data_IF_502505998686
#
_entry.id   IF_502505998686
#
_cell.length_a   1.000
_cell.length_b   1.000
_cell.length_c   1.000
_cell.angle_alpha   90.00
_cell.angle_beta   90.00
_cell.angle_gamma   90.00
#
_symmetry.space_group_name_H-M   'P 1'
#
loop_
_entity.id
_entity.type
_entity.pdbx_description
1 polymer ?
#
# COMPACT_ATOMS: atom_id res chain seq x y z
N UNK A 1 -14.49 -1.59 -33.12
CA UNK A 1 -14.64 -1.52 -31.34
C UNK A 1 -14.57 -3.24 -31.08
N UNK A 2 -13.84 -3.59 -30.73
CA UNK A 2 -14.09 -4.83 -29.42
C UNK A 2 -14.40 -4.15 -28.50
N UNK A 3 -15.28 -4.58 -28.01
CA UNK A 3 -16.42 -4.07 -26.68
C UNK A 3 -15.92 -5.56 -25.57
N UNK A 4 -14.82 -4.59 -24.45
CA UNK A 4 -14.81 -6.06 -23.50
C UNK A 4 -15.57 -7.03 -22.63
N UNK A 5 -15.60 -7.92 -22.68
CA UNK A 5 -16.54 -8.73 -22.55
C UNK A 5 -16.84 -8.49 -20.89
N UNK A 6 -18.25 -9.25 -20.52
CA UNK A 6 -18.43 -8.34 -18.96
C UNK A 6 -17.89 -9.05 -17.84
N UNK A 7 -17.69 -7.75 -17.05
CA UNK A 7 -17.05 -7.17 -15.82
C UNK A 7 -18.02 -8.14 -14.88
N UNK A 8 -18.14 -8.69 -13.72
CA UNK A 8 -18.54 -9.16 -12.41
C UNK A 8 -19.12 -7.76 -12.19
N UNK A 9 -20.32 -7.75 -10.89
CA UNK A 9 -20.71 -6.98 -10.00
C UNK A 9 -19.76 -5.89 -9.91
N UNK A 10 -19.46 -4.61 -10.45
CA UNK A 10 -18.47 -3.89 -10.02
C UNK A 10 -18.60 -3.51 -8.39
N UNK A 11 -17.24 -3.96 -7.77
CA UNK A 11 -17.49 -3.62 -6.62
C UNK A 11 -17.31 -2.18 -6.69
N UNK A 12 -18.13 -1.50 -5.91
CA UNK A 12 -17.69 -0.21 -6.34
C UNK A 12 -16.58 0.46 -5.15
N UNK A 13 -17.20 -0.34 -3.66
CA UNK A 13 -16.42 1.18 -2.92
C UNK A 13 -15.65 -0.30 -2.20
N UNK A 14 -14.51 0.34 -1.12
CA UNK A 14 -13.61 -0.67 -0.08
C UNK A 14 -14.38 -1.63 0.83
N UNK A 15 -15.25 -1.42 1.03
CA UNK A 15 -15.92 -2.45 2.01
C UNK A 15 -16.15 -4.24 0.93
N UNK A 16 -16.78 -3.69 -0.20
CA UNK A 16 -16.90 -5.07 -1.19
C UNK A 16 -16.30 -5.56 -1.29
N UNK A 17 -14.72 -5.50 -1.40
CA UNK A 17 -13.02 -5.75 -1.32
C UNK A 17 -12.98 -6.79 0.17
N UNK A 18 -12.83 -8.01 0.21
CA UNK A 18 -11.64 -8.81 1.32
C UNK A 18 -10.50 -8.27 0.76
N UNK A 19 -10.07 -7.78 2.07
CA UNK A 19 -8.92 -6.88 1.90
C UNK A 19 -7.96 -7.57 3.05
N UNK A 20 -6.59 -7.51 3.08
CA UNK A 20 -5.77 -7.59 3.98
C UNK A 20 -4.26 -7.03 3.78
N UNK A 21 -3.81 -7.02 4.81
CA UNK A 21 -1.87 -6.46 4.85
C UNK A 21 -1.21 -7.65 5.12
N UNK A 22 0.14 -7.70 4.60
CA UNK A 22 1.19 -8.32 5.05
C UNK A 22 2.85 -7.67 5.37
N UNK A 23 3.06 -7.25 6.12
CA UNK A 23 4.77 -6.92 6.41
C UNK A 23 5.17 -8.61 6.09
N UNK A 24 5.68 -9.34 5.07
CA UNK A 24 6.53 -10.35 4.80
C UNK A 24 8.10 -10.49 5.04
N UNK A 25 8.67 -9.41 5.40
CA UNK A 25 10.06 -9.68 6.10
C UNK A 25 11.10 -10.70 4.66
N UNK A 26 10.38 -10.52 3.77
CA UNK A 26 10.81 -11.14 2.91
C UNK A 26 10.07 -12.36 1.61
N UNK A 27 11.04 -12.29 0.60
CA UNK A 27 9.67 -13.11 -0.54
C UNK A 27 9.46 -14.21 0.18
N UNK A 28 8.02 -13.90 0.62
CA UNK A 28 7.37 -14.77 1.06
C UNK A 28 6.12 -15.31 -0.43
N UNK A 29 6.48 -15.31 -1.38
CA UNK A 29 5.52 -15.34 -2.39
C UNK A 29 4.98 -16.73 -2.18
N UNK A 30 4.99 -17.53 -1.76
CA UNK A 30 4.33 -19.18 -1.79
C UNK A 30 3.01 -19.17 -0.89
N UNK A 31 3.55 -18.14 0.35
CA UNK A 31 2.77 -17.71 1.50
C UNK A 31 1.34 -16.68 0.87
N UNK A 32 1.80 -15.94 -0.06
CA UNK A 32 1.23 -14.50 -0.50
C UNK A 32 -0.17 -15.48 -1.14
N UNK A 33 0.32 -16.47 -2.35
CA UNK A 33 -0.32 -17.14 -3.28
C UNK A 33 -1.32 -17.80 -2.09
N UNK A 34 -1.20 -18.39 -1.06
CA UNK A 34 -1.93 -19.02 -0.70
C UNK A 34 -2.85 -18.07 -0.11
N UNK A 35 -2.36 -17.29 0.24
CA UNK A 35 -3.18 -16.45 1.17
C UNK A 35 -4.50 -15.45 0.06
N UNK A 36 -4.14 -14.92 -1.12
CA UNK A 36 -4.81 -14.76 -2.38
C UNK A 36 -6.23 -15.82 -2.73
N UNK A 37 -5.25 -17.08 -2.90
CA UNK A 37 -6.27 -18.55 -2.70
C UNK A 37 -7.38 -18.45 -2.07
N UNK A 38 -7.23 -17.87 -0.92
CA UNK A 38 -8.20 -18.51 0.55
C UNK A 38 -9.39 -17.02 -0.01
N UNK A 39 -9.25 -16.20 -0.94
CA UNK A 39 -10.15 -15.74 -1.38
C UNK A 39 -10.19 -14.50 -0.79
N UNK A 40 -8.82 -14.26 -1.01
CA UNK A 40 -8.67 -12.35 -0.74
C UNK A 40 -8.81 -11.72 -2.19
N UNK A 41 -8.77 -10.45 -2.77
CA UNK A 41 -9.72 -9.78 -3.13
C UNK A 41 -8.33 -8.86 -3.75
N UNK A 42 -7.76 -8.24 -2.95
CA UNK A 42 -6.64 -7.44 -2.50
C UNK A 42 -5.57 -7.36 -1.29
N UNK A 43 -4.31 -7.91 -1.64
CA UNK A 43 -3.32 -8.07 -0.73
C UNK A 43 -2.25 -7.28 -0.49
N UNK A 44 -2.06 -6.02 0.24
CA UNK A 44 -0.93 -5.25 0.50
C UNK A 44 0.19 -5.81 1.35
N UNK A 45 1.52 -5.63 0.56
CA UNK A 45 2.66 -6.36 1.10
C UNK A 45 3.87 -5.72 0.99
N UNK A 46 4.23 -5.21 2.32
CA UNK A 46 5.25 -4.81 2.95
C UNK A 46 6.79 -5.71 2.90
N UNK A 47 7.96 -4.97 2.90
CA UNK A 47 9.32 -5.91 2.77
C UNK A 47 8.88 -7.17 1.80
N UNK A 48 8.37 -7.15 0.69
CA UNK A 48 8.03 -8.16 -0.29
C UNK A 48 8.93 -8.48 -0.96
N UNK A 49 10.60 -8.45 -0.59
CA UNK A 49 12.03 -9.17 -0.57
C UNK A 49 11.79 -9.13 -2.49
N UNK A 50 12.88 -9.68 -3.05
CA UNK A 50 12.71 -9.51 -4.42
C UNK A 50 11.45 -10.71 -5.29
N UNK A 51 11.14 -10.71 -6.38
CA UNK A 51 10.46 -11.61 -7.27
C UNK A 51 10.89 -12.83 -8.24
N UNK A 52 12.41 -13.04 -7.95
CA UNK A 52 13.25 -13.74 -8.41
C UNK A 52 12.61 -15.18 -8.16
N UNK A 53 11.86 -15.54 -7.62
CA UNK A 53 11.44 -17.30 -7.55
C UNK A 53 10.77 -17.49 -7.92
N UNK A 54 9.60 -16.07 -8.06
CA UNK A 54 8.22 -16.02 -9.21
C UNK A 54 8.57 -15.87 -10.74
N UNK A 55 9.73 -15.45 -10.95
CA UNK A 55 9.65 -14.63 -12.20
C UNK A 55 9.29 -15.32 -13.68
N UNK A 56 9.20 -16.89 -13.61
CA UNK A 56 8.73 -17.85 -14.66
C UNK A 56 6.87 -18.01 -14.23
N UNK A 57 6.32 -17.50 -13.36
CA UNK A 57 5.18 -16.84 -13.78
C UNK A 57 4.58 -16.09 -13.30
N UNK A 58 5.67 -14.47 -14.17
CA UNK A 58 5.35 -13.51 -14.01
C UNK A 58 4.81 -13.19 -15.55
N UNK A 59 4.37 -12.36 -15.89
CA UNK A 59 4.31 -12.22 -17.81
C UNK A 59 3.65 -10.50 -17.29
N UNK A 60 3.81 -9.50 -18.48
CA UNK A 60 3.62 -8.18 -18.76
C UNK A 60 1.89 -8.68 -19.40
N UNK A 61 1.40 -7.50 -18.67
CA UNK A 61 -0.32 -7.32 -18.89
C UNK A 61 -0.01 -6.86 -20.52
N UNK A 62 -1.13 -7.67 -21.27
CA UNK A 62 -0.96 -6.86 -22.77
C UNK A 62 -2.47 -5.59 -23.19
N UNK A 63 -1.68 -4.94 -23.93
CA UNK A 63 -2.55 -3.49 -24.03
C UNK A 63 -1.72 -2.56 -23.37
N UNK A 64 -2.28 -1.08 -23.40
CA UNK A 64 -0.97 -0.38 -22.73
C UNK A 64 -1.39 -0.27 -21.38
N UNK A 65 0.04 0.17 -20.99
CA UNK A 65 0.41 0.83 -19.35
C UNK A 65 -0.41 1.49 -19.11
N UNK A 66 -0.61 0.89 -17.49
CA UNK A 66 -1.50 1.82 -16.90
C UNK A 66 -0.67 3.30 -17.12
N UNK A 67 -1.70 4.09 -16.27
CA UNK A 67 -1.21 5.62 -16.11
C UNK A 67 -0.61 5.11 -14.67
N UNK A 68 0.17 5.99 -14.34
CA UNK A 68 1.11 6.13 -13.07
C UNK A 68 0.55 7.56 -12.74
N UNK A 69 -0.34 7.78 -11.57
CA UNK A 69 -0.51 8.93 -11.76
C UNK A 69 0.73 9.60 -10.31
N UNK A 70 1.10 10.85 -10.35
CA UNK A 70 1.87 11.10 -8.78
C UNK A 70 1.19 12.23 -8.20
N UNK A 71 1.63 12.12 -6.89
CA UNK A 71 1.26 13.78 -6.16
C UNK A 71 2.68 14.38 -5.95
N UNK A 72 2.47 15.62 -6.27
CA UNK A 72 3.25 16.71 -5.64
C UNK A 72 4.60 16.81 -6.55
N UNK A 73 5.02 16.16 -8.12
CA UNK A 73 6.30 16.08 -8.42
C UNK A 73 6.22 16.39 -9.95
N UNK A 74 7.10 16.92 -10.47
CA UNK A 74 7.48 17.05 -12.45
C UNK A 74 8.19 15.88 -12.09
N UNK A 75 7.89 14.79 -12.69
CA UNK A 75 8.57 14.06 -13.20
C UNK A 75 8.68 14.05 -14.66
N UNK A 76 10.29 13.48 -14.75
CA UNK A 76 10.86 14.05 -16.59
C UNK A 76 10.17 12.85 -17.46
N UNK A 77 9.11 13.20 -18.34
CA UNK A 77 8.54 11.98 -19.22
C UNK A 77 9.48 10.87 -19.34
N UNK A 78 9.03 9.22 -18.90
CA UNK A 78 9.76 8.21 -19.01
C UNK A 78 10.82 8.19 -18.24
N UNK A 79 10.74 9.03 -16.88
CA UNK A 79 11.21 8.12 -15.12
C UNK A 79 11.01 6.97 -15.00
N UNK A 80 12.33 5.99 -15.17
CA UNK A 80 11.57 4.90 -14.33
C UNK A 80 11.32 4.99 -12.66
N UNK A 81 10.03 5.00 -12.15
CA UNK A 81 9.67 5.61 -11.03
C UNK A 81 9.66 3.67 -9.77
N UNK A 82 10.04 2.72 -10.96
CA UNK A 82 10.41 1.75 -9.88
C UNK A 82 9.20 0.68 -9.66
N UNK A 83 8.37 1.39 -10.46
CA UNK A 83 6.59 0.21 -10.36
C UNK A 83 6.76 -0.26 -11.61
N UNK A 84 5.93 -1.59 -11.56
CA UNK A 84 6.02 -2.55 -12.64
C UNK A 84 5.14 -3.33 -12.54
N UNK A 85 3.87 -3.31 -13.31
CA UNK A 85 2.88 -4.34 -13.32
C UNK A 85 2.81 -5.93 -13.64
N UNK A 86 2.64 -6.97 -13.59
CA UNK A 86 2.36 -8.10 -13.73
C UNK A 86 1.34 -8.75 -13.49
N UNK A 87 0.96 -10.16 -14.53
CA UNK A 87 0.06 -10.85 -14.41
C UNK A 87 1.02 -11.81 -13.72
N UNK A 88 0.38 -12.52 -12.85
CA UNK A 88 1.08 -13.73 -11.78
C UNK A 88 -0.04 -15.19 -11.57
N UNK A 89 0.59 -15.88 -12.87
CA UNK A 89 -0.07 -17.01 -13.06
C UNK A 89 0.46 -17.91 -12.28
N UNK A 90 -0.20 -18.47 -11.17
CA UNK A 90 0.22 -19.04 -9.94
C UNK A 90 0.12 -20.69 -10.41
N UNK A 91 -0.82 -21.37 -11.21
CA UNK A 91 -1.38 -22.62 -11.85
C UNK A 91 -2.36 -22.86 -10.83
N UNK A 92 -2.99 -22.47 -9.53
CA UNK A 92 -4.19 -21.97 -8.63
C UNK A 92 -5.02 -21.21 -9.17
N UNK A 93 -4.38 -20.02 -9.72
CA UNK A 93 -5.33 -18.77 -10.28
C UNK A 93 -4.44 -17.53 -10.82
N UNK A 94 -4.90 -16.43 -11.59
CA UNK A 94 -4.20 -15.28 -11.93
C UNK A 94 -4.72 -14.06 -11.43
N UNK A 95 -3.29 -13.62 -10.91
CA UNK A 95 -3.40 -12.25 -10.35
C UNK A 95 -3.20 -11.17 -11.02
N UNK A 96 -3.06 -9.74 -10.58
CA UNK A 96 -2.32 -8.99 -10.77
C UNK A 96 -1.36 -8.10 -9.62
N UNK A 97 -0.32 -8.00 -10.06
CA UNK A 97 0.60 -7.51 -9.09
C UNK A 97 1.16 -6.67 -9.82
N UNK A 98 1.42 -5.37 -8.40
CA UNK A 98 1.92 -4.12 -8.36
C UNK A 98 2.93 -3.97 -7.54
N UNK A 99 4.18 -4.14 -8.36
CA UNK A 99 5.43 -4.53 -7.61
C UNK A 99 5.96 -2.92 -7.39
N UNK A 100 6.46 -2.42 -6.41
CA UNK A 100 7.89 -1.24 -6.16
C UNK A 100 8.96 -1.80 -5.92
N UNK A 101 9.57 -1.60 -6.54
CA UNK A 101 11.00 -2.15 -6.65
C UNK A 101 12.07 -1.21 -6.28
N UNK A 102 12.58 -1.10 -5.02
CA UNK A 102 13.60 0.08 -4.44
C UNK A 102 14.45 -0.43 -5.07
N UNK A 103 14.81 0.07 -6.51
CA UNK A 103 16.48 0.22 -7.34
C UNK A 103 16.36 1.90 -6.68
N UNK A 104 17.64 1.10 -6.03
CA UNK A 104 18.63 2.80 -5.70
C UNK A 104 19.47 3.03 -7.36
N UNK A 105 18.47 3.43 -8.29
CA UNK A 105 19.25 3.95 -9.16
C UNK A 105 19.69 5.65 -9.12
N UNK A 106 19.53 6.46 -8.11
CA UNK A 106 20.33 7.58 -7.72
C UNK A 106 20.92 7.11 -7.31
N UNK A 107 22.00 7.81 -7.62
CA UNK A 107 23.36 7.89 -7.37
C UNK A 107 23.42 7.58 -5.66
N UNK A 108 23.85 6.19 -5.28
CA UNK A 108 24.22 6.30 -3.68
C UNK A 108 24.96 7.32 -2.80
N UNK A 109 24.42 8.16 -2.60
CA UNK A 109 25.92 8.79 -1.70
C UNK A 109 26.51 8.19 -0.87
N UNK A 110 28.10 8.33 -1.12
CA UNK A 110 28.97 7.25 -0.26
C UNK A 110 29.20 6.86 0.65
N UNK A 111 28.46 5.42 1.46
CA UNK A 111 28.64 4.92 2.44
C UNK A 111 27.21 4.26 2.41
N UNK A 112 25.73 4.68 1.91
CA UNK A 112 25.07 3.88 1.70
C UNK A 112 24.58 3.06 1.24
N UNK A 113 24.21 1.47 2.26
CA UNK A 113 24.18 0.54 1.37
C UNK A 113 23.69 0.00 0.56
N UNK A 114 24.01 -0.41 -0.85
CA UNK A 114 22.94 -0.78 -1.93
C UNK A 114 21.62 -1.61 -1.18
N UNK A 115 20.30 -0.94 -2.12
CA UNK A 115 19.16 -0.84 -2.12
C UNK A 115 18.47 -2.26 -1.26
N UNK A 116 18.19 -2.24 0.25
CA UNK A 116 18.11 -3.48 0.98
C UNK A 116 16.18 -4.16 0.52
N UNK A 117 16.17 -5.13 -0.01
CA UNK A 117 15.11 -5.93 -0.47
C UNK A 117 13.55 -5.59 0.75
N UNK A 118 14.06 -5.31 2.03
CA UNK A 118 13.15 -4.92 2.63
C UNK A 118 12.19 -3.77 2.62
N UNK A 119 12.71 -3.21 1.24
CA UNK A 119 12.02 -2.21 1.03
C UNK A 119 11.27 -2.06 -0.02
N UNK A 120 11.09 -3.17 -0.78
CA UNK A 120 10.61 -3.31 -2.08
C UNK A 120 8.82 -3.57 -1.30
N UNK A 121 7.55 -3.31 -1.82
CA UNK A 121 6.78 -3.71 -1.57
C UNK A 121 5.70 -3.76 -2.72
N UNK A 122 4.50 -4.75 -2.85
CA UNK A 122 3.60 -4.98 -3.73
C UNK A 122 2.22 -4.85 -3.32
N UNK A 123 1.64 -4.56 -4.01
CA UNK A 123 -0.19 -5.24 -3.94
C UNK A 123 -0.42 -5.84 -4.92
N UNK A 124 -1.26 -7.21 -4.31
CA UNK A 124 -1.64 -7.93 -5.25
C UNK A 124 -3.41 -7.99 -5.64
N UNK A 125 -4.02 -8.07 -6.75
CA UNK A 125 -5.53 -8.20 -6.50
C UNK A 125 -5.81 -8.84 -7.94
N UNK A 126 -6.89 -9.15 -7.63
CA UNK A 126 -7.65 -10.14 -8.60
C UNK A 126 -8.54 -9.79 -9.59
N UNK A 127 -8.59 -8.41 -9.39
CA UNK A 127 -9.00 -7.22 -10.75
C UNK A 127 -7.80 -6.48 -11.34
N UNK A 128 -7.82 -6.07 -12.14
CA UNK A 128 -6.61 -5.23 -13.26
C UNK A 128 -7.32 -4.08 -12.79
N UNK A 129 -6.29 -3.57 -11.99
CA UNK A 129 -6.36 -1.65 -11.65
C UNK A 129 -7.04 -1.21 -12.84
N UNK A 130 -7.33 -0.02 -13.14
CA UNK A 130 -7.61 1.11 -14.26
C UNK A 130 -6.44 2.09 -14.04
N UNK A 131 -5.92 2.16 -12.76
CA UNK A 131 -4.88 3.11 -12.67
C UNK A 131 -3.80 2.59 -11.34
N UNK A 132 -2.35 2.99 -11.56
CA UNK A 132 -1.74 3.17 -10.61
C UNK A 132 -1.04 4.58 -9.98
N UNK A 133 -1.17 4.25 -8.42
CA UNK A 133 -0.75 5.89 -7.61
C UNK A 133 0.65 5.98 -6.88
N UNK A 134 1.26 6.44 -7.39
CA UNK A 134 2.47 6.28 -6.16
C UNK A 134 3.18 8.13 -6.24
N UNK A 135 2.70 8.22 -4.89
CA UNK A 135 2.94 8.93 -3.59
C UNK A 135 4.72 9.25 -2.81
N UNK A 136 5.10 9.51 -3.47
CA UNK A 136 6.28 9.67 -2.74
C UNK A 136 6.59 10.65 -1.09
N UNK A 137 7.29 9.86 -0.34
CA UNK A 137 7.25 10.10 0.76
C UNK A 137 8.27 11.64 1.00
N UNK A 138 7.67 12.80 0.73
CA UNK A 138 8.20 14.41 0.94
C UNK A 138 8.81 14.51 2.45
N UNK A 139 8.34 13.22 3.37
CA UNK A 139 8.30 13.87 4.70
C UNK A 139 9.87 14.52 5.00
N UNK A 140 9.95 15.63 5.57
CA UNK A 140 11.31 16.63 5.58
C UNK A 140 11.14 16.54 7.57
N UNK A 141 12.37 15.74 7.52
CA UNK A 141 12.53 15.63 9.35
C UNK A 141 13.40 16.78 9.38
N UNK A 142 12.84 17.91 9.83
CA UNK A 142 13.15 19.06 10.69
C UNK A 142 13.72 18.36 11.72
N UNK A 143 15.17 18.30 12.30
CA UNK A 143 15.86 18.02 13.43
C UNK A 143 15.51 19.43 13.95
N UNK A 144 15.15 19.12 15.44
CA UNK A 144 14.71 20.38 16.48
C UNK A 144 15.65 21.05 16.50
N UNK A 145 16.96 20.76 15.94
CA UNK A 145 17.55 21.95 15.73
C UNK A 145 17.77 22.98 14.25
N UNK A 146 16.77 23.64 14.03
CA UNK A 146 16.57 24.01 12.75
C UNK A 146 17.54 25.33 12.18
N UNK A 147 18.77 25.02 12.62
CA UNK A 147 19.96 25.59 11.79
C UNK A 147 21.18 25.00 11.45
N UNK A 148 20.94 23.55 10.98
CA UNK A 148 22.12 22.92 10.84
C UNK A 148 21.90 23.05 9.28
N UNK A 149 23.09 23.64 8.47
CA UNK A 149 23.14 23.55 6.72
C UNK A 149 22.99 21.87 6.27
N UNK A 150 23.12 21.33 7.02
CA UNK A 150 22.95 19.55 6.83
C UNK A 150 21.53 19.14 6.42
N UNK A 151 20.37 20.25 6.33
CA UNK A 151 19.57 19.52 5.56
C UNK A 151 19.47 18.36 4.79
N UNK A 152 18.81 17.21 4.77
CA UNK A 152 18.72 16.20 4.20
C UNK A 152 17.25 15.93 3.71
N UNK A 153 16.50 15.63 2.32
CA UNK A 153 15.53 15.36 1.94
C UNK A 153 15.64 13.58 2.23
N UNK A 154 14.87 13.29 2.38
CA UNK A 154 14.44 11.95 2.47
C UNK A 154 14.06 11.36 1.79
N UNK A 155 13.35 12.16 0.73
CA UNK A 155 12.82 11.52 -0.64
C UNK A 155 13.62 10.44 -1.24
N UNK A 156 13.04 9.40 -1.11
CA UNK A 156 13.72 7.83 -1.61
C UNK A 156 14.63 6.89 -0.89
N UNK A 157 14.85 7.67 0.43
CA UNK A 157 14.87 6.57 1.75
C UNK A 157 13.92 6.11 2.30
N UNK A 158 12.65 7.06 2.27
CA UNK A 158 11.37 6.57 2.98
C UNK A 158 10.67 6.09 1.63
N UNK A 159 10.23 4.91 1.95
CA UNK A 159 9.11 4.30 0.97
C UNK A 159 7.73 5.70 0.53
N UNK A 160 7.53 5.26 -0.60
CA UNK A 160 6.42 5.85 -1.55
C UNK A 160 5.01 4.82 -0.83
N UNK A 161 4.23 5.94 -0.70
CA UNK A 161 2.87 5.35 -1.20
C UNK A 161 2.84 4.52 -2.48
N UNK A 162 2.52 3.13 -2.66
CA UNK A 162 2.00 2.43 -3.37
C UNK A 162 0.34 2.65 -3.71
N UNK A 163 -0.31 2.58 -4.46
CA UNK A 163 -1.59 2.77 -4.40
C UNK A 163 -2.48 1.84 -5.64
N UNK A 164 -3.08 1.56 -5.78
CA UNK A 164 -3.92 0.96 -7.08
C UNK A 164 -5.27 1.62 -7.03
N UNK A 165 -6.25 1.77 -8.34
CA UNK A 165 -7.53 2.15 -8.20
C UNK A 165 -8.35 0.99 -8.80
N UNK A 166 -9.56 0.38 -8.42
CA UNK A 166 -10.53 -0.33 -8.89
C UNK A 166 -11.84 -0.32 -9.27
N UNK A 167 -12.60 0.24 -10.31
CA UNK A 167 -13.47 0.80 -10.49
C UNK A 167 -13.45 2.52 -9.26
N UNK A 168 -13.63 2.29 -8.34
CA UNK A 168 -14.76 4.05 -7.87
C UNK A 168 -14.11 3.14 -5.97
N UNK A 169 -13.10 2.50 -5.88
CA UNK A 169 -12.19 1.79 -4.69
C UNK A 169 -10.46 2.40 -4.92
N UNK A 170 -10.14 2.80 -4.08
CA UNK A 170 -8.57 2.97 -4.06
C UNK A 170 -8.23 2.02 -3.19
N UNK A 171 -6.64 1.83 -3.44
CA UNK A 171 -5.93 0.93 -2.49
C UNK A 171 -4.66 1.30 -2.16
N UNK A 172 -4.51 1.81 -0.84
CA UNK A 172 -3.18 2.16 -0.93
C UNK A 172 -2.12 1.13 0.27
N UNK A 173 -1.00 0.56 -0.20
CA UNK A 173 0.36 0.09 0.65
C UNK A 173 1.02 1.00 0.81
N UNK A 174 1.35 1.07 2.25
CA UNK A 174 2.30 1.66 3.15
C UNK A 174 3.19 0.99 4.11
N UNK A 175 4.71 1.61 4.06
CA UNK A 175 5.65 1.09 5.23
C UNK A 175 6.07 2.29 6.07
N UNK A 176 5.86 3.26 6.81
CA UNK A 176 6.76 4.13 7.37
C UNK A 176 7.61 3.70 7.90
N UNK A 177 8.53 4.69 8.58
CA UNK A 177 9.47 4.15 9.04
C UNK A 177 9.74 3.78 10.64
N UNK A 178 10.14 2.79 11.18
CA UNK A 178 10.16 1.93 12.83
C UNK A 178 10.42 2.72 13.51
N UNK A 179 10.86 4.05 13.70
CA UNK A 179 11.11 5.00 14.10
C UNK A 179 10.58 5.80 14.52
N UNK A 180 10.06 6.30 16.22
CA UNK A 180 8.51 7.24 16.30
C UNK A 180 9.17 8.72 15.68
N UNK A 181 10.06 9.47 16.26
CA UNK A 181 10.54 10.48 15.57
C UNK A 181 10.83 10.78 14.24
N UNK A 182 10.61 9.74 13.88
CA UNK A 182 10.99 9.92 11.96
C UNK A 182 9.74 9.31 11.18
N UNK A 183 8.60 8.79 12.18
CA UNK A 183 7.51 7.89 11.64
C UNK A 183 6.78 8.93 10.94
N UNK A 184 6.28 8.80 9.57
CA UNK A 184 5.86 9.69 8.71
C UNK A 184 4.12 9.15 8.71
N UNK A 185 3.77 8.26 8.84
CA UNK A 185 2.46 7.46 9.13
C UNK A 185 1.21 9.14 8.57
N UNK A 186 1.18 9.97 10.00
CA UNK A 186 -0.01 11.14 10.00
C UNK A 186 0.31 11.35 8.73
N UNK A 187 1.67 12.23 7.92
CA UNK A 187 1.74 13.06 7.44
C UNK A 187 1.39 12.31 5.52
N UNK A 188 1.67 10.94 5.53
CA UNK A 188 1.26 10.02 4.38
C UNK A 188 0.06 10.20 4.12
N UNK A 189 -1.29 9.93 5.42
CA UNK A 189 -2.28 10.24 5.61
C UNK A 189 -2.62 11.39 4.96
N UNK A 190 -2.16 12.21 5.57
CA UNK A 190 -2.95 13.61 4.91
C UNK A 190 -2.97 13.80 3.68
N UNK A 191 -1.83 13.66 2.72
CA UNK A 191 -1.53 13.47 1.98
C UNK A 191 -2.24 12.83 1.08
N UNK A 192 -2.56 11.92 1.35
CA UNK A 192 -3.61 10.83 0.75
C UNK A 192 -5.19 11.01 0.71
N UNK A 193 -5.25 11.21 2.02
CA UNK A 193 -6.64 12.58 2.38
C UNK A 193 -6.55 13.37 1.19
N UNK A 194 -5.57 14.43 1.00
CA UNK A 194 -5.36 15.56 -0.20
C UNK A 194 -5.48 14.70 -1.15
N UNK A 195 -4.83 14.06 -1.58
CA UNK A 195 -5.22 13.51 -3.38
C UNK A 195 -6.42 13.05 -3.24
N UNK A 196 -6.99 12.02 -3.01
CA UNK A 196 -8.13 11.40 -2.60
C UNK A 196 -9.61 13.15 -3.04
N UNK A 197 -9.32 13.80 -2.34
CA UNK A 197 -10.22 14.51 -1.93
C UNK A 197 -9.97 15.83 -3.45
N UNK A 198 -8.89 15.77 -3.72
CA UNK A 198 -8.45 16.39 -4.85
C UNK A 198 -8.97 15.93 -6.80
N UNK A 199 -8.13 14.66 -6.97
CA UNK A 199 -8.88 13.79 -7.97
C UNK A 199 -9.73 12.83 -8.13
N UNK A 200 -10.10 12.65 -6.67
CA UNK A 200 -11.52 11.11 -6.55
C UNK A 200 -12.17 11.66 -5.05
N UNK A 201 -12.31 12.76 -5.81
CA UNK A 201 -13.88 13.37 -4.51
C UNK A 201 -15.01 12.26 -4.43
N UNK A 202 -15.19 11.38 -5.03
CA UNK A 202 -16.56 11.05 -5.04
C UNK A 202 -16.59 9.17 -5.36
N UNK A 203 -14.85 8.57 -4.74
CA UNK A 203 -14.50 7.82 -4.43
C UNK A 203 -13.80 7.51 -2.77
N UNK A 204 -14.41 6.10 -2.54
CA UNK A 204 -13.52 5.44 -1.19
C UNK A 204 -12.13 4.81 -1.45
N UNK A 205 -11.42 4.83 -0.33
CA UNK A 205 -10.32 4.69 -0.21
C UNK A 205 -9.45 3.99 1.05
N UNK A 206 -9.07 2.97 1.30
CA UNK A 206 -8.30 1.98 2.11
C UNK A 206 -6.75 2.01 2.01
N UNK A 207 -6.11 2.50 3.37
CA UNK A 207 -4.97 2.40 3.08
C UNK A 207 -4.35 1.21 4.09
N UNK A 208 -3.56 0.45 3.82
CA UNK A 208 -3.34 -1.44 4.19
C UNK A 208 -1.86 -0.94 4.72
N UNK A 209 -1.16 -1.09 5.76
CA UNK A 209 0.06 -1.14 5.94
C UNK A 209 0.72 -1.65 7.60
N UNK A 210 1.90 -1.76 7.42
CA UNK A 210 2.66 -1.44 8.71
C UNK A 210 2.88 -0.24 9.20
N UNK A 211 2.22 0.44 10.11
CA UNK A 211 2.45 1.58 10.13
C UNK A 211 3.60 1.82 11.21
N UNK A 212 3.67 0.85 11.85
CA UNK A 212 5.14 1.06 13.02
C UNK A 212 4.91 1.92 14.09
N UNK A 213 3.19 2.39 14.38
CA UNK A 213 2.92 3.17 15.47
C UNK A 213 1.78 2.26 15.67
N UNK A 214 0.99 1.96 16.93
CA UNK A 214 -0.08 1.83 17.52
C UNK A 214 -1.30 2.58 16.68
N UNK A 215 -2.48 2.09 16.75
CA UNK A 215 -3.77 2.59 16.69
C UNK A 215 -4.27 3.65 17.57
N UNK A 216 -4.00 3.57 18.84
CA UNK A 216 -4.06 4.65 19.45
C UNK A 216 -3.26 6.01 19.58
N UNK A 217 -1.70 5.86 19.20
CA UNK A 217 -0.59 6.34 18.79
C UNK A 217 -1.22 7.43 17.45
N UNK A 218 -1.40 6.55 16.68
CA UNK A 218 -1.93 7.22 15.22
C UNK A 218 -3.32 8.48 15.66
N UNK A 219 -4.09 7.38 16.46
CA UNK A 219 -5.83 8.46 16.34
C UNK A 219 -5.52 9.98 16.76
N UNK A 220 -4.32 10.34 18.07
CA UNK A 220 -4.05 11.34 17.95
C UNK A 220 -3.50 12.59 16.95
N UNK A 221 -3.12 11.92 15.74
CA UNK A 221 -2.00 12.30 15.12
C UNK A 221 -2.90 12.53 13.43
N UNK A 222 -4.00 11.70 13.48
CA UNK A 222 -4.62 11.65 12.18
C UNK A 222 -5.33 13.25 11.63
N UNK A 223 -5.18 13.49 10.24
CA UNK A 223 -6.00 14.50 10.13
C UNK A 223 -7.31 14.49 10.13
N UNK A 224 -7.69 15.99 10.26
CA UNK A 224 -9.57 15.80 10.21
C UNK A 224 -9.56 15.47 9.00
N UNK A 225 -11.05 14.67 9.36
CA UNK A 225 -12.03 14.50 8.01
C UNK A 225 -12.81 15.93 8.33
N UNK A 226 -12.52 16.80 6.66
CA UNK A 226 -13.39 18.08 7.03
C UNK A 226 -14.72 18.01 5.08
N UNK A 227 -15.92 18.94 5.47
CA UNK A 227 -16.28 18.98 4.20
C UNK A 227 -17.45 17.70 3.37
N UNK A 228 -17.64 17.47 4.86
CA UNK A 228 -18.84 16.19 4.51
C UNK A 228 -17.99 14.65 4.30
N UNK A 229 -16.56 14.88 5.01
CA UNK A 229 -15.73 13.67 4.34
C UNK A 229 -15.84 12.48 6.19
N UNK A 230 -14.85 11.24 5.83
CA UNK A 230 -14.55 10.78 7.05
C UNK A 230 -13.30 10.19 7.09
N UNK A 231 -13.13 9.54 8.05
CA UNK A 231 -11.47 8.86 7.89
C UNK A 231 -11.64 8.33 9.38
N UNK A 232 -11.73 6.73 9.50
CA UNK A 232 -11.49 6.05 10.59
C UNK A 232 -10.57 4.48 10.35
N UNK A 233 -9.89 4.50 11.71
CA UNK A 233 -8.99 3.56 11.98
C UNK A 233 -9.84 1.65 11.94
N UNK A 234 -9.15 1.00 11.11
CA UNK A 234 -9.91 -0.42 11.05
C UNK A 234 -8.83 -1.50 11.71
N UNK A 235 -8.40 -1.71 12.74
CA UNK A 235 -8.03 -2.42 13.75
C UNK A 235 -8.36 -3.54 14.33
N UNK A 236 -8.06 -4.38 14.74
CA UNK A 236 -7.91 -6.16 14.89
C UNK A 236 -8.06 -6.05 16.54
N UNK A 237 -7.57 -4.84 17.38
CA UNK A 237 -6.82 -4.88 18.46
C UNK A 237 -6.11 -6.04 18.91
N UNK A 238 -5.88 -6.75 18.10
CA UNK A 238 -4.16 -7.25 18.68
C UNK A 238 -3.08 -7.74 18.07
N UNK A 239 -2.43 -8.12 18.83
CA UNK A 239 -0.80 -7.86 18.43
C UNK A 239 -0.72 -8.38 16.99
N UNK A 240 -0.26 -7.53 15.95
CA UNK A 240 0.15 -7.90 14.94
C UNK A 240 1.78 -8.30 14.76
N UNK A 241 2.45 -8.07 15.86
CA UNK A 241 3.79 -8.38 16.19
C UNK A 241 4.35 -8.00 18.04
N UNK A 242 5.29 -8.62 18.09
CA UNK A 242 5.19 -8.72 19.58
C UNK A 242 5.44 -7.92 20.23
N UNK A 243 5.16 -5.86 19.08
CA UNK A 243 5.55 -5.28 19.91
C UNK A 243 4.41 -4.11 20.05
N UNK A 244 3.08 -5.04 19.50
CA UNK A 244 1.92 -3.81 19.25
C UNK A 244 1.12 -5.00 18.35
N UNK A 245 0.23 -4.03 18.26
CA UNK A 245 -0.53 -3.93 16.84
C UNK A 245 0.14 -2.81 15.83
N UNK A 246 0.68 -3.37 15.03
CA UNK A 246 1.58 -2.30 13.56
C UNK A 246 0.76 -2.23 12.49
N UNK A 247 -0.11 -3.54 12.26
CA UNK A 247 -0.48 -3.81 10.83
C UNK A 247 -1.57 -3.69 11.00
N UNK A 248 -2.27 -2.63 10.05
CA UNK A 248 -4.08 -2.26 10.22
C UNK A 248 -4.38 -1.43 8.86
N UNK A 249 -5.16 -1.24 8.75
CA UNK A 249 -5.70 -0.11 8.08
C UNK A 249 -6.09 1.49 8.43
N UNK A 250 -6.26 2.16 7.43
CA UNK A 250 -7.27 3.33 7.92
C UNK A 250 -8.02 3.73 6.52
N UNK A 251 -9.34 3.92 6.52
CA UNK A 251 -10.14 4.40 5.45
C UNK A 251 -11.27 5.38 5.48
N UNK A 252 -11.06 5.91 4.42
CA UNK A 252 -11.35 7.83 4.05
C UNK A 252 -12.28 7.14 2.83
N UNK A 253 -13.11 8.73 2.67
CA UNK A 253 -14.23 8.99 1.38
C UNK A 253 -15.20 9.93 1.79
N UNK A 254 -16.16 9.91 1.25
CA UNK A 254 -17.62 10.66 0.98
C UNK A 254 -18.37 10.16 2.24
N UNK A 255 -19.12 10.82 3.09
CA UNK A 255 -19.73 11.00 4.61
C UNK A 255 -20.24 9.99 4.01
N UNK A 256 -21.42 9.87 3.00
CA UNK A 256 -22.34 9.22 2.69
C UNK A 256 -21.97 7.42 2.15
N UNK A 257 -21.14 7.17 2.34
CA UNK A 257 -20.01 6.02 2.44
C UNK A 257 -19.90 5.58 3.73
N UNK A 258 -19.77 6.23 4.99
CA UNK A 258 -19.13 5.78 5.81
C UNK A 258 -19.74 4.64 6.69
N UNK A 259 -20.94 4.62 6.64
CA UNK A 259 -21.80 3.68 7.73
C UNK A 259 -22.01 2.47 7.17
N UNK A 260 -21.92 2.37 5.65
CA UNK A 260 -21.29 0.64 5.25
C UNK A 260 -19.43 0.37 5.09
N UNK A 261 -18.75 1.44 5.27
CA UNK A 261 -16.79 1.56 5.31
C UNK A 261 -16.70 1.03 6.87
N UNK A 262 -17.37 1.80 7.77
CA UNK A 262 -17.18 1.29 9.35
C UNK A 262 -17.69 0.25 9.88
N UNK A 263 -18.34 -0.89 8.74
CA UNK A 263 -18.65 -2.55 8.99
C UNK A 263 -17.70 -3.57 8.86
N UNK A 264 -16.37 -2.63 8.37
CA UNK A 264 -15.42 -3.18 7.90
C UNK A 264 -14.58 -3.76 9.11
N UNK A 265 -14.72 -5.82 9.31
CA UNK A 265 -13.90 -6.00 10.57
C UNK A 265 -13.14 -6.10 10.28
N UNK A 266 -11.92 -5.59 10.99
CA UNK A 266 -10.29 -6.06 11.13
C UNK A 266 -10.13 -7.22 11.97
N UNK A 267 -9.20 -8.66 11.36
CA UNK A 267 -9.35 -9.57 11.85
C UNK A 267 -7.88 -9.85 11.63
N UNK A 268 -6.99 -11.31 12.41
CA UNK A 268 -6.05 -11.94 12.09
C UNK A 268 -6.18 -13.03 11.13
N UNK A 269 -5.13 -12.98 9.99
CA UNK A 269 -5.74 -13.81 9.29
C UNK A 269 -5.11 -15.46 9.74
N UNK A 270 -5.76 -16.21 9.54
CA UNK A 270 -4.85 -17.69 10.38
C UNK A 270 -4.21 -18.38 8.89
N UNK A 271 -3.15 -18.74 9.16
CA UNK A 271 -2.10 -19.08 8.04
C UNK A 271 -2.13 -20.63 8.57
N UNK A 272 -2.64 -21.44 7.17
CA UNK A 272 -2.41 -22.77 7.47
C UNK A 272 -0.73 -23.86 7.30
N UNK A 273 0.06 -22.35 7.56
CA UNK A 273 1.83 -23.03 7.83
C UNK A 273 1.68 -21.72 9.29
N UNK A 274 3.08 -22.24 9.40
CA UNK A 274 3.47 -21.98 10.65
C UNK A 274 3.87 -20.18 9.79
N UNK A 275 3.38 -18.62 10.45
CA UNK A 275 3.63 -18.01 9.59
C UNK A 275 5.38 -17.59 10.22
N UNK A 276 6.30 -17.38 8.73
CA UNK A 276 7.44 -17.24 8.71
C UNK A 276 8.11 -15.65 8.50
N UNK A 277 7.14 -14.67 9.01
CA UNK A 277 7.32 -13.54 9.62
C UNK A 277 7.03 -13.13 11.21
N UNK A 278 7.89 -12.68 11.41
CA UNK A 278 7.07 -11.46 12.69
C UNK A 278 6.06 -10.84 12.90
N UNK A 279 5.57 -10.32 11.41
CA UNK A 279 4.01 -9.98 11.71
C UNK A 279 2.75 -10.81 11.18
N UNK A 280 1.77 -10.54 11.71
CA UNK A 280 1.01 -11.29 11.50
C UNK A 280 -0.24 -10.78 10.24
N UNK A 281 -0.90 -11.61 9.08
CA UNK A 281 -1.37 -10.66 8.15
C UNK A 281 -2.59 -10.22 8.68
N UNK A 282 -3.31 -9.06 8.63
CA UNK A 282 -4.41 -8.97 8.65
C UNK A 282 -5.77 -8.66 7.83
N UNK A 283 -7.21 -9.25 7.52
CA UNK A 283 -7.94 -9.13 7.22
C UNK A 283 -8.76 -8.18 7.26
N UNK A 284 -9.49 -7.55 6.42
CA UNK A 284 -10.59 -6.16 6.39
C UNK A 284 -11.73 -7.57 5.13
N UNK A 285 -13.16 -7.07 6.07
CA UNK A 285 -14.50 -7.83 4.81
C UNK A 285 -15.71 -7.15 5.84
#
# INVERSE_FOLDING_TARGET
MPICNAQPPQKNNVHEFTSATWNTNGPRWNVVQALMNYGLDILAIQEAGNIGDISSQLSSPAGNRLQICFGGFDLEPNSDVGVQEYIWNTGSGTFYMYYYNNRLDIPSAPGTSQGTTKQNMAIISRQRAGEIVLIPSEVRHTSTNAASENYQSRTFINRPVLGIRIANSVFFNIHPEPNRTRNEAPELINVIQNYMETYYPDQTWMVMGDFNRTPAQLRSDLPSANNGRFIDIMNSGQNTRSSGELDYSIVGGPAIHRTSIIAIVAQLLQMQVPNPSDHKPVRFN
#
